data_IF_971662712158
#
_entry.id   IF_971662712158
#
_cell.length_a   1.000
_cell.length_b   1.000
_cell.length_c   1.000
_cell.angle_alpha   90.00
_cell.angle_beta   90.00
_cell.angle_gamma   90.00
#
_symmetry.space_group_name_H-M   'P 1'
#
loop_
_entity.id
_entity.type
_entity.pdbx_description
1 polymer ?
#
# COMPACT_ATOMS: atom_id res chain seq x y z
N UNK A 1 -17.32 7.55 -8.55
CA UNK A 1 -17.67 9.27 -8.30
C UNK A 1 -16.34 10.07 -7.70
N UNK A 2 -15.28 9.88 -7.39
CA UNK A 2 -14.24 10.63 -6.74
C UNK A 2 -13.49 11.49 -7.73
N UNK A 3 -13.21 10.71 -9.06
CA UNK A 3 -12.40 11.47 -10.16
C UNK A 3 -12.89 12.74 -10.81
N UNK A 4 -14.55 12.61 -11.27
CA UNK A 4 -15.38 13.68 -11.78
C UNK A 4 -15.37 15.03 -10.94
N UNK A 5 -15.18 14.73 -9.45
CA UNK A 5 -15.33 16.21 -8.62
C UNK A 5 -14.34 16.85 -7.90
N UNK A 6 -13.23 15.87 -7.87
CA UNK A 6 -11.88 16.76 -6.93
C UNK A 6 -10.75 17.13 -8.01
N UNK A 7 -10.46 16.76 -9.29
CA UNK A 7 -9.64 17.52 -10.61
C UNK A 7 -8.40 17.13 -9.78
N UNK A 8 -8.12 15.75 -8.73
CA UNK A 8 -6.65 15.38 -8.52
C UNK A 8 -5.80 14.50 -9.30
N UNK A 9 -4.97 15.52 -9.73
CA UNK A 9 -3.65 14.06 -10.06
C UNK A 9 -2.39 13.79 -9.36
N UNK A 10 -2.29 12.60 -9.00
CA UNK A 10 -0.96 12.32 -7.94
C UNK A 10 0.12 11.65 -8.31
N UNK A 11 -0.04 11.42 -9.59
CA UNK A 11 1.38 10.57 -10.85
C UNK A 11 0.99 11.40 -11.86
N UNK A 12 2.52 12.53 -11.55
CA UNK A 12 2.73 13.31 -12.57
C UNK A 12 3.28 12.53 -13.67
N UNK A 13 2.92 12.57 -15.10
CA UNK A 13 3.54 11.70 -16.14
C UNK A 13 2.95 10.78 -16.54
N UNK A 14 1.20 10.05 -15.41
CA UNK A 14 0.08 9.39 -15.69
C UNK A 14 -1.12 9.72 -16.17
N UNK A 15 -1.62 9.32 -17.07
CA UNK A 15 -3.00 10.13 -17.41
C UNK A 15 -3.86 8.61 -16.74
N UNK A 16 -4.33 9.36 -15.25
CA UNK A 16 -4.91 8.38 -14.84
C UNK A 16 -6.46 8.01 -15.40
N UNK A 17 -6.86 8.93 -16.36
CA UNK A 17 -8.11 8.70 -16.98
C UNK A 17 -7.86 7.28 -18.35
N UNK A 18 -6.67 7.12 -18.24
CA UNK A 18 -6.06 6.42 -19.07
C UNK A 18 -5.52 5.07 -18.57
N UNK A 19 -5.65 4.97 -16.96
CA UNK A 19 -5.16 3.73 -16.45
C UNK A 19 -5.55 2.05 -17.02
N UNK A 20 -4.85 1.83 -17.97
CA UNK A 20 -4.74 0.87 -17.97
C UNK A 20 -3.60 -0.27 -17.77
N UNK A 21 -3.59 -1.31 -17.64
CA UNK A 21 -2.57 -2.53 -17.59
C UNK A 21 -1.10 -2.25 -17.34
N UNK A 22 -0.63 -1.70 -18.20
CA UNK A 22 1.21 -1.02 -18.49
C UNK A 22 1.05 0.00 -17.37
N UNK A 23 0.08 1.05 -17.27
CA UNK A 23 0.26 2.07 -16.42
C UNK A 23 -0.11 1.89 -15.24
N UNK A 24 -0.51 1.01 -14.67
CA UNK A 24 -1.05 0.62 -13.93
C UNK A 24 0.40 -0.88 -13.06
N UNK A 25 1.08 -1.25 -13.65
CA UNK A 25 2.25 -2.15 -13.37
C UNK A 25 2.95 -1.33 -13.00
N UNK A 26 3.37 -0.22 -13.94
CA UNK A 26 4.26 1.20 -13.78
C UNK A 26 4.50 1.75 -12.38
N UNK A 27 2.87 2.09 -12.06
CA UNK A 27 3.00 2.39 -10.81
C UNK A 27 2.83 1.88 -9.81
N UNK A 28 2.43 0.58 -9.66
CA UNK A 28 2.82 -0.57 -8.73
C UNK A 28 4.31 -0.94 -8.01
N UNK A 29 4.98 -0.96 -9.22
CA UNK A 29 6.52 -1.14 -9.41
C UNK A 29 6.78 0.12 -8.30
N UNK A 30 6.81 1.35 -8.93
CA UNK A 30 7.25 2.13 -8.47
C UNK A 30 7.00 2.38 -6.90
N UNK A 31 5.37 2.17 -6.54
CA UNK A 31 5.29 2.13 -5.14
C UNK A 31 5.93 0.65 -4.04
N UNK A 32 6.54 -0.31 -4.88
CA UNK A 32 6.75 -1.36 -4.48
C UNK A 32 8.32 -0.66 -4.14
N UNK A 33 9.02 -0.39 -5.08
CA UNK A 33 10.72 0.64 -4.45
C UNK A 33 10.18 1.70 -3.08
N UNK A 34 9.31 2.41 -3.52
CA UNK A 34 9.05 2.91 -2.27
C UNK A 34 8.78 2.45 -0.62
N UNK A 35 8.28 0.98 -1.15
CA UNK A 35 8.12 0.21 -0.27
C UNK A 35 9.12 -0.16 0.53
N UNK A 36 10.47 -0.77 -0.26
CA UNK A 36 11.32 -1.17 0.01
C UNK A 36 12.38 -0.21 1.07
N UNK A 37 12.26 1.03 0.13
CA UNK A 37 13.00 2.42 0.53
C UNK A 37 12.37 2.53 2.13
N UNK A 38 11.30 2.64 2.56
CA UNK A 38 10.46 2.76 3.36
C UNK A 38 10.84 1.77 4.51
N UNK A 39 11.55 0.68 3.96
CA UNK A 39 11.46 -0.80 5.01
C UNK A 39 12.49 -0.30 5.96
N UNK A 40 13.31 -0.07 4.69
CA UNK A 40 14.74 0.47 5.26
C UNK A 40 14.55 1.28 6.42
N UNK A 41 14.06 2.62 6.15
CA UNK A 41 13.80 4.04 7.82
C UNK A 41 13.29 3.13 8.72
N UNK A 42 12.08 2.14 8.47
CA UNK A 42 11.55 1.59 9.48
C UNK A 42 12.23 0.66 10.51
N UNK A 43 13.17 -0.20 9.68
CA UNK A 43 14.49 -1.03 10.56
C UNK A 43 14.79 -0.23 11.64
N UNK A 44 15.51 1.39 11.01
CA UNK A 44 16.04 2.00 12.04
C UNK A 44 15.09 2.76 12.86
N UNK A 45 13.62 2.70 13.04
CA UNK A 45 12.98 4.02 14.35
C UNK A 45 13.06 3.06 15.64
N UNK A 46 13.07 4.10 16.69
CA UNK A 46 13.19 3.14 17.67
C UNK A 46 11.92 2.41 18.21
N UNK A 47 12.25 1.74 19.08
CA UNK A 47 11.25 0.52 19.36
C UNK A 47 9.80 0.86 19.50
N UNK A 48 9.19 2.35 19.90
CA UNK A 48 8.23 2.96 20.96
C UNK A 48 7.51 3.10 19.43
N UNK A 49 8.00 3.55 18.13
CA UNK A 49 7.33 3.88 17.05
C UNK A 49 7.22 2.98 15.93
N UNK A 50 8.20 2.07 16.49
CA UNK A 50 8.67 0.82 15.02
C UNK A 50 7.19 0.13 14.96
N UNK A 51 6.99 -0.72 15.89
CA UNK A 51 5.46 -1.41 15.61
C UNK A 51 4.41 -0.67 15.06
N UNK A 52 4.13 0.58 15.23
CA UNK A 52 3.14 1.32 14.56
C UNK A 52 2.72 1.42 13.10
N UNK A 53 4.49 2.14 12.79
CA UNK A 53 5.03 2.14 11.23
C UNK A 53 4.89 0.76 10.89
N UNK A 54 5.74 -0.22 11.08
CA UNK A 54 5.93 -1.62 10.47
C UNK A 54 4.09 -2.09 10.29
N UNK A 55 3.32 -2.28 11.57
CA UNK A 55 1.53 -2.15 11.44
C UNK A 55 1.14 -1.75 10.10
N UNK A 56 1.89 -0.39 9.92
CA UNK A 56 0.99 0.79 8.74
C UNK A 56 1.70 0.12 7.34
N UNK A 57 3.10 -0.20 7.36
CA UNK A 57 3.84 -0.99 5.85
C UNK A 57 3.05 -1.77 5.71
N UNK A 58 2.91 -2.96 6.96
CA UNK A 58 1.92 -4.36 6.26
C UNK A 58 0.65 -4.55 5.74
N UNK A 59 0.10 -3.15 6.49
CA UNK A 59 -1.80 -3.12 6.02
C UNK A 59 -1.44 -2.75 4.67
N UNK A 60 -0.70 -1.57 4.16
CA UNK A 60 -0.77 -0.68 2.65
C UNK A 60 -0.30 -1.60 1.85
N UNK A 61 1.32 -2.77 2.47
CA UNK A 61 1.68 -3.42 1.66
C UNK A 61 0.23 -4.81 1.00
N UNK A 62 -0.33 -5.03 1.88
CA UNK A 62 -1.20 -5.76 1.65
C UNK A 62 -2.45 -5.49 0.97
N UNK A 63 -2.62 -4.24 1.05
CA UNK A 63 -3.81 -3.41 -0.12
C UNK A 63 -2.77 -3.26 -1.67
N UNK A 64 -1.38 -2.81 -1.83
CA UNK A 64 -1.17 -2.66 -2.72
C UNK A 64 -1.25 -4.36 -3.63
N UNK A 65 -1.12 -5.33 -2.99
CA UNK A 65 -1.22 -6.73 -3.39
C UNK A 65 -2.47 -6.95 -3.64
N UNK A 66 -3.24 -6.61 -3.64
CA UNK A 66 -4.89 -6.78 -3.73
C UNK A 66 -5.18 -6.02 -4.63
N UNK A 67 -4.65 -4.45 -5.27
CA UNK A 67 -4.74 -3.65 -6.51
C UNK A 67 -4.00 -4.14 -7.82
N UNK A 68 -2.76 -5.06 -7.28
CA UNK A 68 -2.00 -5.17 -8.57
C UNK A 68 -2.91 -6.67 -9.10
N UNK A 69 -3.41 -7.19 -8.52
CA UNK A 69 -4.43 -8.32 -8.60
C UNK A 69 -6.02 -7.79 -9.43
N UNK A 70 -6.60 -6.69 -8.88
CA UNK A 70 -7.62 -5.91 -9.74
C UNK A 70 -7.12 -5.96 -10.33
N UNK A 71 -7.97 -5.53 -11.91
CA UNK A 71 -8.02 -4.96 -12.81
C UNK A 71 -8.03 -3.27 -13.24
N UNK A 72 -7.45 -3.00 -13.73
CA UNK A 72 -7.13 -1.18 -13.83
C UNK A 72 -8.55 -0.60 -14.26
N UNK A 73 -9.63 -1.34 -14.90
CA UNK A 73 -11.07 -0.61 -14.96
C UNK A 73 -11.32 -0.69 -13.44
N UNK A 74 -11.61 -2.04 -12.88
CA UNK A 74 -12.25 -1.72 -11.69
C UNK A 74 -11.55 -1.02 -10.47
N UNK A 75 -9.96 -0.54 -10.85
CA UNK A 75 -10.03 0.00 -9.48
C UNK A 75 -9.96 1.66 -9.89
N UNK A 76 -10.62 1.77 -10.79
CA UNK A 76 -11.18 3.70 -11.24
C UNK A 76 -12.46 3.38 -10.76
N UNK A 77 -13.74 2.25 -10.59
CA UNK A 77 -14.90 2.25 -10.20
C UNK A 77 -15.29 1.98 -9.18
N UNK A 78 -14.39 1.28 -8.66
CA UNK A 78 -14.62 0.73 -6.87
C UNK A 78 -13.30 0.72 -6.18
N UNK A 79 -13.60 0.95 -4.94
CA UNK A 79 -12.93 1.57 -3.63
C UNK A 79 -12.53 -0.13 -2.88
N UNK A 80 -11.61 -0.55 -3.56
CA UNK A 80 -10.50 -2.07 -3.03
C UNK A 80 -10.27 -1.55 -1.73
N UNK A 81 -10.39 -2.48 -1.08
CA UNK A 81 -10.04 -2.51 0.80
C UNK A 81 -9.68 -3.66 1.30
N UNK A 82 -8.92 -3.90 2.34
CA UNK A 82 -8.44 -4.78 3.12
C UNK A 82 -9.53 -5.22 4.26
N UNK A 83 -10.55 -6.28 3.95
CA UNK A 83 -11.22 -6.92 5.49
C UNK A 83 -10.52 -6.42 6.79
N UNK A 84 -11.39 -6.25 7.47
CA UNK A 84 -11.12 -5.84 9.21
C UNK A 84 -10.56 -7.39 9.81
N UNK A 85 -10.92 -8.42 9.32
CA UNK A 85 -10.21 -9.71 9.99
C UNK A 85 -8.96 -9.81 9.26
N UNK A 86 -8.19 -9.55 8.14
CA UNK A 86 -6.99 -9.52 7.78
C UNK A 86 -6.20 -8.31 8.38
N UNK A 87 -6.62 -7.19 8.87
CA UNK A 87 -6.20 -6.41 9.44
C UNK A 87 -5.68 -6.96 11.06
N UNK A 88 -6.54 -7.65 11.27
CA UNK A 88 -5.97 -8.16 12.66
C UNK A 88 -5.18 -8.88 12.74
N UNK A 89 -5.28 -9.86 11.65
CA UNK A 89 -3.74 -11.04 11.42
C UNK A 89 -2.55 -9.71 10.70
N UNK A 90 -2.51 -9.22 10.10
CA UNK A 90 -1.38 -8.41 10.02
C UNK A 90 -0.83 -7.44 11.30
N UNK A 91 -1.67 -7.24 12.22
CA UNK A 91 -1.49 -6.59 13.76
C UNK A 91 -1.13 -7.60 14.82
N UNK A 92 -1.61 -8.67 14.44
CA UNK A 92 -0.97 -9.77 15.16
C UNK A 92 0.66 -10.39 14.54
N UNK A 93 0.60 -10.64 13.47
CA UNK A 93 2.11 -11.05 13.27
C UNK A 93 2.67 -9.85 13.42
N UNK A 94 2.39 -8.56 12.90
CA UNK A 94 2.96 -7.24 13.29
C UNK A 94 3.97 -7.23 15.15
N UNK A 95 2.77 -7.67 15.60
CA UNK A 95 3.67 -7.20 17.31
C UNK A 95 4.37 -8.90 17.65
N UNK A 96 4.40 -9.99 16.74
CA UNK A 96 5.02 -10.69 17.02
C UNK A 96 6.55 -10.60 16.46
N UNK A 97 6.60 -9.98 15.33
CA UNK A 97 7.90 -9.59 14.43
C UNK A 97 8.42 -8.61 15.53
N UNK A 98 7.51 -8.10 15.81
CA UNK A 98 8.26 -7.01 16.80
C UNK A 98 8.56 -7.18 18.04
N UNK A 99 8.00 -7.84 18.62
CA UNK A 99 8.35 -8.38 19.88
C UNK A 99 9.89 -9.15 19.58
N UNK A 100 9.54 -10.19 18.84
CA UNK A 100 10.95 -11.07 18.63
C UNK A 100 12.16 -10.01 18.07
N UNK A 101 12.07 -8.53 18.11
CA UNK A 101 13.13 -7.80 17.33
C UNK A 101 13.40 -8.98 15.67
N UNK A 102 12.96 -8.78 14.91
CA UNK A 102 12.79 -9.19 13.57
C UNK A 102 12.96 -8.12 12.66
N UNK A 103 12.22 -6.77 13.19
CA UNK A 103 12.24 -5.95 12.21
C UNK A 103 12.85 -4.49 12.97
#
# INVERSE_FOLDING_TARGET
ADYELLERSYFPNTNLLQLDEDSKTRIVEEIKEDFRKGYEGIAQLPNDAKFGVYTAYKYYFQLLRKLQRTPSLEIKNARIRVPNYQKFGLLATSYVNYKLKLV
#
